data_IF_532391761363
#
_entry.id   IF_532391761363
#
_cell.length_a   1.000
_cell.length_b   1.000
_cell.length_c   1.000
_cell.angle_alpha   90.00
_cell.angle_beta   90.00
_cell.angle_gamma   90.00
#
_symmetry.space_group_name_H-M   'P 1'
#
loop_
_entity.id
_entity.type
_entity.pdbx_description
1 polymer ?
#
# COMPACT_ATOMS: atom_id res chain seq x y z
N UNK A 1 -7.03 14.85 3.76
CA UNK A 1 -6.00 13.75 3.50
C UNK A 1 -6.30 12.90 4.98
N UNK A 2 -6.85 11.51 4.02
CA UNK A 2 -7.50 10.40 4.62
C UNK A 2 -6.04 9.20 4.20
N UNK A 3 -6.00 8.66 5.45
CA UNK A 3 -4.69 7.70 5.56
C UNK A 3 -5.46 6.81 4.81
N UNK A 4 -5.51 5.37 3.84
CA UNK A 4 -5.40 4.25 3.44
C UNK A 4 -4.35 3.28 3.21
N UNK A 5 -4.49 2.29 3.28
CA UNK A 5 -3.53 0.69 2.73
C UNK A 5 -4.33 0.08 1.79
N UNK A 6 -3.62 0.41 0.94
CA UNK A 6 -3.73 -0.12 -0.37
C UNK A 6 -3.20 -2.15 -0.75
N UNK A 7 -3.89 -2.74 -1.43
CA UNK A 7 -3.32 -3.94 -1.24
C UNK A 7 -2.58 -3.79 -3.32
N UNK A 8 -1.37 -4.26 -3.25
CA UNK A 8 -0.84 -3.89 -4.38
C UNK A 8 0.05 -5.35 -4.94
N UNK A 9 0.85 -5.96 -6.22
CA UNK A 9 1.62 -6.84 -6.73
C UNK A 9 2.36 -5.71 -7.65
N UNK A 10 3.64 -6.41 -7.76
CA UNK A 10 4.53 -6.26 -8.85
C UNK A 10 4.46 -5.20 -10.21
N UNK A 11 3.02 -5.78 -10.52
CA UNK A 11 2.48 -4.93 -11.50
C UNK A 11 1.99 -3.47 -11.29
N UNK A 12 1.81 -3.45 -10.18
CA UNK A 12 1.22 -2.20 -9.71
C UNK A 12 2.11 -1.29 -9.52
N UNK A 13 3.20 -1.66 -8.60
CA UNK A 13 4.25 -1.08 -8.44
C UNK A 13 5.07 -0.54 -9.59
N UNK A 14 5.42 -1.40 -10.66
CA UNK A 14 5.81 -1.34 -11.95
C UNK A 14 5.32 0.29 -12.63
N UNK A 15 3.47 0.12 -12.49
CA UNK A 15 2.72 1.30 -13.26
C UNK A 15 3.18 2.22 -12.20
N UNK A 16 3.39 2.17 -11.08
CA UNK A 16 3.58 3.61 -9.83
C UNK A 16 4.90 4.05 -10.40
N UNK A 17 5.96 3.50 -10.31
CA UNK A 17 7.48 3.41 -10.84
C UNK A 17 7.37 4.46 -12.22
N UNK A 18 6.52 4.10 -13.54
CA UNK A 18 6.83 4.26 -14.60
C UNK A 18 5.92 5.71 -14.42
N UNK A 19 4.83 6.17 -13.65
CA UNK A 19 4.12 7.44 -13.46
C UNK A 19 3.01 6.93 -13.93
N UNK A 20 2.01 5.89 -13.83
CA UNK A 20 0.52 5.73 -13.75
C UNK A 20 -0.21 5.35 -13.32
N UNK A 21 -1.14 5.86 -12.83
CA UNK A 21 -2.10 6.20 -11.96
C UNK A 21 -2.58 4.42 -12.29
N UNK A 22 -2.83 3.89 -10.56
CA UNK A 22 -3.18 2.70 -10.47
C UNK A 22 -4.49 2.61 -9.34
N UNK A 23 -5.57 1.92 -9.98
CA UNK A 23 -7.03 1.79 -9.05
C UNK A 23 -6.57 0.09 -7.81
N UNK A 24 -6.25 0.35 -6.58
CA UNK A 24 -6.15 -1.00 -6.04
C UNK A 24 -7.26 -0.67 -4.86
N UNK A 25 -7.77 -2.17 -4.40
CA UNK A 25 -8.40 -2.16 -3.22
C UNK A 25 -8.24 -2.04 -1.98
N UNK A 26 -9.03 -0.81 -1.06
CA UNK A 26 -8.51 0.25 -0.62
C UNK A 26 -8.88 -0.33 1.02
N UNK A 27 -8.53 -0.39 2.02
CA UNK A 27 -8.93 -0.67 3.64
C UNK A 27 -8.51 0.80 4.26
N UNK A 28 -9.15 0.70 5.01
CA UNK A 28 -9.50 1.91 5.90
C UNK A 28 -9.12 1.63 7.65
N UNK A 29 -8.89 2.34 8.47
CA UNK A 29 -8.72 1.75 9.59
C UNK A 29 -9.87 2.82 10.33
N UNK A 30 -10.57 1.57 10.96
CA UNK A 30 -11.72 1.58 11.90
C UNK A 30 -11.94 3.22 12.56
N UNK A 31 -10.63 3.36 12.98
CA UNK A 31 -10.39 4.77 14.23
C UNK A 31 -9.13 4.88 14.13
N UNK A 32 -8.88 6.14 14.55
CA UNK A 32 -6.77 6.71 14.55
C UNK A 32 -5.88 5.96 15.17
N UNK A 33 -6.70 5.15 16.52
CA UNK A 33 -5.55 4.49 17.09
C UNK A 33 -4.78 3.67 16.15
N UNK A 34 -3.31 3.62 17.04
CA UNK A 34 -2.44 2.56 16.14
C UNK A 34 -3.37 1.00 16.02
N UNK A 35 -3.59 0.55 16.79
CA UNK A 35 -4.08 -0.99 16.66
C UNK A 35 -5.71 -0.77 15.26
N UNK A 36 -6.17 0.01 14.97
CA UNK A 36 -6.83 0.41 14.53
C UNK A 36 -5.85 0.00 12.54
N UNK A 37 -4.70 0.88 12.59
CA UNK A 37 -4.08 1.57 11.92
C UNK A 37 -3.11 0.12 11.21
N UNK A 38 -3.13 -0.91 12.41
CA UNK A 38 -1.96 -1.98 12.14
C UNK A 38 -3.17 -2.74 11.68
N UNK A 39 -4.26 -2.96 11.88
CA UNK A 39 -5.59 -3.81 11.16
C UNK A 39 -5.71 -4.26 10.08
N UNK A 40 -5.94 -2.53 9.57
CA UNK A 40 -6.27 -2.37 8.41
C UNK A 40 -4.84 -2.56 7.18
N UNK A 41 -4.08 -2.07 7.73
CA UNK A 41 -2.32 -2.51 7.16
C UNK A 41 -2.05 -4.15 6.56
N UNK A 42 -2.50 -4.96 8.10
CA UNK A 42 -2.53 -6.11 7.75
C UNK A 42 -3.40 -6.76 6.54
N UNK A 43 -4.71 -6.27 7.01
CA UNK A 43 -6.06 -6.70 5.75
C UNK A 43 -5.39 -6.69 4.37
N UNK A 44 -4.66 -5.05 4.19
CA UNK A 44 -4.23 -4.71 2.69
C UNK A 44 -3.10 -5.97 2.44
N UNK A 45 -2.18 -6.42 3.34
CA UNK A 45 -1.00 -6.97 3.40
C UNK A 45 -1.48 -8.66 3.26
N UNK A 46 -2.72 -8.90 3.48
CA UNK A 46 -3.39 -10.44 3.38
C UNK A 46 -4.29 -10.91 1.96
N UNK A 47 -4.38 -9.61 1.44
CA UNK A 47 -5.22 -9.21 0.32
C UNK A 47 -4.12 -9.30 -1.31
N UNK A 48 -2.70 -9.01 -0.99
CA UNK A 48 -2.07 -9.16 -1.79
C UNK A 48 -0.93 -9.35 -1.27
N UNK A 49 0.51 -9.12 -2.06
CA UNK A 49 1.61 -9.36 -1.28
C UNK A 49 2.84 -7.88 -0.98
N UNK A 50 1.88 -6.61 -1.17
CA UNK A 50 2.78 -5.87 -0.91
C UNK A 50 1.43 -4.56 -0.39
N UNK A 51 1.58 -3.82 1.06
CA UNK A 51 0.67 -3.23 1.63
C UNK A 51 1.13 -1.78 1.14
N UNK A 52 0.52 -1.28 0.51
CA UNK A 52 0.94 1.06 -0.01
C UNK A 52 -0.09 1.22 1.49
N UNK A 53 0.82 2.27 2.56
CA UNK A 53 0.05 3.28 2.98
C UNK A 53 -0.06 4.64 2.13
N UNK A 54 -1.06 5.49 1.81
CA UNK A 54 -1.17 6.51 1.12
C UNK A 54 -1.98 7.53 1.67
N UNK A 55 -1.88 8.99 1.09
CA UNK A 55 -2.47 9.91 1.47
C UNK A 55 -3.22 10.49 0.78
N UNK A 56 -4.49 10.61 0.65
CA UNK A 56 -5.94 10.55 0.00
C UNK A 56 -6.40 11.69 0.14
N UNK A 57 -6.87 13.35 -0.93
CA UNK A 57 -8.15 14.03 0.08
C UNK A 57 -9.44 13.33 -0.22
N UNK A 58 -10.12 12.35 -1.06
CA UNK A 58 -11.30 12.21 -1.58
C UNK A 58 -11.19 10.71 -1.63
N UNK A 59 -11.76 9.99 -0.72
CA UNK A 59 -11.98 8.77 -0.63
C UNK A 59 -13.10 8.38 -1.23
N UNK A 60 -12.90 7.14 -2.99
CA UNK A 60 -13.31 6.88 -4.05
C UNK A 60 -14.77 6.31 -3.26
N UNK A 61 -15.75 6.38 -3.92
CA UNK A 61 -16.83 5.45 -3.71
C UNK A 61 -16.48 3.83 -4.27
N UNK A 62 -16.41 2.70 -3.04
CA UNK A 62 -16.41 1.83 -3.76
C UNK A 62 -15.37 1.34 -2.49
N UNK A 63 -14.85 -0.07 -3.22
CA UNK A 63 -13.79 -1.24 -2.60
C UNK A 63 -12.31 -0.40 -3.28
N UNK A 64 -12.21 0.02 -4.22
CA UNK A 64 -11.03 0.96 -4.81
C UNK A 64 -10.78 1.75 -4.59
N UNK A 65 -8.84 2.31 -4.31
CA UNK A 65 -9.05 3.85 -4.82
C UNK A 65 -7.51 4.21 -5.54
N UNK A 66 -7.54 4.92 -6.26
CA UNK A 66 -7.23 5.55 -7.69
C UNK A 66 -5.85 6.16 -7.23
N UNK A 67 -4.88 5.90 -7.42
CA UNK A 67 -4.16 6.47 -6.90
C UNK A 67 -2.70 6.40 -7.47
N UNK A 68 -1.25 7.62 -7.36
CA UNK A 68 -0.14 7.78 -8.09
C UNK A 68 1.01 7.59 -6.86
N UNK A 69 2.28 7.50 -7.49
CA UNK A 69 2.91 7.42 -6.82
C UNK A 69 3.66 8.34 -5.30
N UNK A 70 3.05 10.02 -5.94
CA UNK A 70 3.23 10.69 -5.16
C UNK A 70 2.14 10.71 -3.83
N UNK A 71 0.66 9.83 -4.01
CA UNK A 71 0.13 10.06 -2.81
C UNK A 71 0.81 8.52 -1.91
N UNK A 72 1.67 7.94 -2.44
CA UNK A 72 2.18 6.65 -1.85
C UNK A 72 3.35 7.00 -0.59
N UNK A 73 2.87 7.29 0.78
CA UNK A 73 4.29 8.00 1.98
C UNK A 73 4.58 6.23 2.24
N UNK A 74 4.20 5.14 1.92
CA UNK A 74 5.08 4.12 2.61
C UNK A 74 4.88 2.46 1.78
N UNK A 75 5.92 1.97 2.02
CA UNK A 75 5.60 0.54 1.11
C UNK A 75 5.84 -0.83 1.97
N UNK A 76 5.10 -1.56 2.45
CA UNK A 76 5.47 -2.57 3.43
C UNK A 76 4.81 -4.14 2.68
N UNK A 77 6.12 -4.83 3.53
CA UNK A 77 6.09 -6.49 2.29
C UNK A 77 6.73 -7.13 3.53
N UNK A 78 6.04 -8.34 3.56
CA UNK A 78 6.33 -9.25 4.20
C UNK A 78 7.63 -10.14 3.65
N UNK A 79 8.84 -9.91 4.07
CA UNK A 79 10.00 -10.12 3.13
C UNK A 79 10.63 -11.76 3.82
N UNK A 80 9.99 -12.13 4.64
CA UNK A 80 10.60 -13.58 5.37
C UNK A 80 9.59 -14.79 5.62
N UNK A 81 7.95 -14.14 5.40
CA UNK A 81 7.17 -15.14 5.34
C UNK A 81 6.38 -15.19 6.63
N UNK A 82 6.94 -14.17 8.17
CA UNK A 82 6.61 -14.40 9.13
C UNK A 82 5.48 -13.67 9.45
N UNK A 83 5.01 -12.95 8.62
CA UNK A 83 4.20 -11.85 9.00
C UNK A 83 4.44 -10.58 9.17
N UNK A 84 5.15 -10.62 9.54
CA UNK A 84 5.94 -9.06 10.02
C UNK A 84 6.28 -7.89 8.74
N UNK A 85 5.93 -7.18 8.59
CA UNK A 85 5.94 -5.94 7.18
C UNK A 85 7.04 -5.14 7.41
N UNK A 86 7.70 -5.41 6.78
CA UNK A 86 8.67 -4.54 6.66
C UNK A 86 8.08 -3.21 6.02
N UNK A 87 8.94 -1.66 6.86
CA UNK A 87 8.74 -0.58 5.94
C UNK A 87 10.17 -0.20 5.12
N UNK A 88 9.44 0.35 4.13
CA UNK A 88 10.26 1.04 3.01
C UNK A 88 9.83 2.32 2.47
N UNK A 89 10.83 3.01 2.22
CA UNK A 89 10.32 4.84 1.73
C UNK A 89 10.23 4.41 0.49
N UNK A 90 9.25 5.27 -0.44
CA UNK A 90 8.87 5.23 -1.69
C UNK A 90 10.42 5.65 -2.71
N UNK A 91 11.43 5.99 -2.12
CA UNK A 91 12.42 6.18 -3.37
C UNK A 91 12.87 4.54 -3.15
N UNK A 92 12.83 3.54 -2.32
CA UNK A 92 13.17 2.09 -2.30
C UNK A 92 12.62 1.45 -3.14
N UNK A 93 11.73 1.91 -3.89
CA UNK A 93 10.37 1.26 -4.93
C UNK A 93 11.33 0.19 -5.55
N UNK A 94 12.59 0.30 -6.11
CA UNK A 94 13.20 -0.39 -6.96
C UNK A 94 13.91 -1.38 -6.18
N UNK A 95 13.94 -1.78 -4.81
CA UNK A 95 14.22 -2.42 -4.27
C UNK A 95 13.46 -3.56 -3.62
N UNK A 96 12.28 -2.77 -3.42
CA UNK A 96 10.82 -3.84 -2.90
C UNK A 96 10.58 -4.27 -4.63
N UNK A 97 10.65 -3.61 -5.72
CA UNK A 97 10.44 -4.53 -6.93
C UNK A 97 11.64 -5.63 -6.98
N UNK A 98 12.78 -5.73 -6.69
CA UNK A 98 14.00 -6.67 -6.20
C UNK A 98 13.55 -7.76 -5.92
N UNK A 99 13.02 -7.26 -4.81
CA UNK A 99 12.81 -8.55 -4.09
C UNK A 99 11.38 -9.55 -4.10
N UNK A 100 10.13 -9.07 -5.26
CA UNK A 100 9.03 -9.21 -5.68
C UNK A 100 9.32 -10.40 -6.71
N UNK A 101 11.05 -10.18 -7.25
CA UNK A 101 11.58 -10.24 -9.08
C UNK A 101 11.71 -12.38 -8.70
#
# INVERSE_FOLDING_TARGET
MTRLYLSADATALEALRDGAAVSLVAYQAAGEDEQDEADALAAAAESGPVALAVEVDDVAEGDEQEVTLEQVDAIHLDVDGSGDLAWYATQELDEVLRILS
#
